data_IF_920750233423
#
_entry.id   IF_920750233423
#
_cell.length_a   1.000
_cell.length_b   1.000
_cell.length_c   1.000
_cell.angle_alpha   90.00
_cell.angle_beta   90.00
_cell.angle_gamma   90.00
#
_symmetry.space_group_name_H-M   'P 1'
#
loop_
_entity.id
_entity.type
_entity.pdbx_description
1 polymer ?
#
# COMPACT_ATOMS: atom_id res chain seq x y z
N UNK A 1 24.63 -37.41 46.65
CA UNK A 1 24.19 -38.28 45.15
C UNK A 1 22.66 -38.70 45.93
N UNK A 2 21.96 -37.93 46.36
CA UNK A 2 20.82 -37.47 45.45
C UNK A 2 20.54 -38.47 44.08
N UNK A 3 18.70 -39.20 44.43
CA UNK A 3 17.79 -39.27 43.99
C UNK A 3 16.59 -39.64 45.45
N UNK A 4 15.87 -38.88 45.26
CA UNK A 4 14.95 -38.16 44.32
C UNK A 4 13.69 -38.35 44.37
N UNK A 5 12.90 -37.56 45.22
CA UNK A 5 11.74 -37.38 45.76
C UNK A 5 11.03 -36.87 44.39
N UNK A 6 10.76 -38.44 44.02
CA UNK A 6 9.16 -38.19 42.81
C UNK A 6 8.27 -38.77 43.03
N UNK A 7 7.52 -39.38 44.16
CA UNK A 7 6.35 -39.79 44.28
C UNK A 7 5.23 -39.10 45.08
N UNK A 8 5.64 -37.99 45.44
CA UNK A 8 4.33 -37.08 45.96
C UNK A 8 3.08 -35.46 45.43
N UNK A 9 4.41 -35.74 43.90
CA UNK A 9 3.32 -34.98 42.58
C UNK A 9 2.36 -35.68 42.26
N UNK A 10 2.45 -36.89 41.80
CA UNK A 10 1.67 -37.86 40.84
C UNK A 10 0.39 -38.08 41.82
N UNK A 11 0.34 -38.44 43.17
CA UNK A 11 -1.03 -38.75 43.64
C UNK A 11 -2.09 -37.50 44.11
N UNK A 12 -1.13 -36.40 44.02
CA UNK A 12 -2.27 -34.93 43.98
C UNK A 12 -2.82 -34.41 42.73
N UNK A 13 -1.77 -34.33 41.50
CA UNK A 13 -2.39 -34.21 40.45
C UNK A 13 -3.35 -35.49 39.81
N UNK A 14 -3.27 -36.57 40.63
CA UNK A 14 -3.76 -37.76 40.26
C UNK A 14 -5.54 -37.63 40.97
N UNK A 15 -5.82 -36.91 42.06
CA UNK A 15 -6.58 -36.68 42.63
C UNK A 15 -7.27 -35.56 42.18
N UNK A 16 -6.79 -34.67 41.80
CA UNK A 16 -7.98 -33.36 41.15
C UNK A 16 -8.25 -33.55 40.27
N UNK A 17 -7.69 -34.54 38.97
CA UNK A 17 -7.67 -34.94 38.34
C UNK A 17 -9.13 -35.96 37.94
N UNK A 18 -9.05 -37.13 39.19
CA UNK A 18 -10.33 -37.51 39.18
C UNK A 18 -11.61 -36.80 39.75
N UNK A 19 -11.68 -35.67 40.60
CA UNK A 19 -12.45 -34.64 40.65
C UNK A 19 -13.02 -34.21 39.64
N UNK A 20 -12.00 -33.46 39.08
CA UNK A 20 -12.34 -32.99 37.61
C UNK A 20 -13.42 -33.90 36.69
N UNK A 21 -12.86 -34.96 36.59
CA UNK A 21 -12.66 -35.84 35.14
C UNK A 21 -14.74 -36.51 35.98
N UNK A 22 -14.65 -36.74 37.26
CA UNK A 22 -16.25 -37.10 37.73
C UNK A 22 -17.38 -35.94 37.54
N UNK A 23 -16.64 -34.35 37.79
CA UNK A 23 -17.91 -33.22 37.59
C UNK A 23 -17.94 -33.21 36.12
N UNK A 24 -16.44 -33.52 34.79
CA UNK A 24 -17.28 -33.35 34.01
C UNK A 24 -18.27 -34.64 33.11
N UNK A 25 -17.79 -35.70 33.47
CA UNK A 25 -18.63 -36.58 33.20
C UNK A 25 -19.84 -36.60 33.58
N UNK A 26 -20.06 -35.92 34.93
CA UNK A 26 -21.58 -35.45 35.70
C UNK A 26 -22.28 -34.65 35.05
N UNK A 27 -21.51 -33.53 34.28
CA UNK A 27 -22.43 -32.61 33.62
C UNK A 27 -22.51 -33.30 32.55
N UNK A 28 -21.81 -34.11 31.50
CA UNK A 28 -21.80 -34.15 30.34
C UNK A 28 -22.88 -35.10 30.36
N UNK A 29 -22.79 -36.00 31.18
CA UNK A 29 -23.98 -36.81 31.70
C UNK A 29 -25.74 -36.30 31.40
N UNK A 30 -25.50 -35.04 32.18
CA UNK A 30 -26.70 -34.50 32.54
C UNK A 30 -27.20 -33.46 30.94
N UNK A 31 -26.05 -33.47 30.98
CA UNK A 31 -26.27 -32.82 29.40
C UNK A 31 -26.90 -33.40 28.11
N UNK A 32 -26.74 -34.46 27.86
CA UNK A 32 -26.92 -35.41 26.95
C UNK A 32 -28.11 -35.90 27.31
N UNK A 33 -28.71 -36.01 28.69
CA UNK A 33 -29.65 -36.56 28.73
C UNK A 33 -30.97 -35.48 28.44
N UNK A 34 -30.16 -34.18 28.51
CA UNK A 34 -31.02 -32.94 28.39
C UNK A 34 -31.65 -33.05 26.79
N UNK A 35 -30.50 -33.71 25.69
CA UNK A 35 -30.37 -33.17 24.84
C UNK A 35 -30.63 -34.49 24.02
N UNK A 36 -30.72 -35.59 24.18
CA UNK A 36 -31.59 -36.69 23.95
C UNK A 36 -32.64 -36.74 22.93
N UNK A 37 -32.93 -35.98 23.36
CA UNK A 37 -34.74 -35.56 21.89
C UNK A 37 -34.19 -34.78 21.13
N UNK A 38 -33.47 -34.28 20.75
CA UNK A 38 -32.71 -33.72 19.14
C UNK A 38 -31.85 -34.57 18.38
N UNK A 39 -32.38 -34.33 17.14
CA UNK A 39 -31.74 -34.68 16.73
C UNK A 39 -30.09 -34.30 16.28
N UNK A 40 -29.06 -35.05 16.30
CA UNK A 40 -27.85 -34.48 16.83
C UNK A 40 -27.77 -33.45 15.32
N UNK A 41 -28.06 -33.76 13.93
CA UNK A 41 -27.78 -32.49 12.87
C UNK A 41 -28.62 -30.84 13.13
N UNK A 42 -29.64 -31.23 13.94
CA UNK A 42 -30.42 -30.20 14.45
C UNK A 42 -29.54 -29.21 15.78
N UNK A 43 -29.27 -29.86 16.64
CA UNK A 43 -27.98 -29.23 17.68
C UNK A 43 -26.46 -28.75 16.71
N UNK A 44 -25.97 -29.40 15.55
CA UNK A 44 -24.80 -29.12 14.90
C UNK A 44 -25.41 -27.47 14.31
N UNK A 45 -26.45 -27.83 13.37
CA UNK A 45 -26.76 -26.88 13.02
C UNK A 45 -27.75 -25.48 13.80
N UNK A 46 -27.96 -25.83 15.22
CA UNK A 46 -28.40 -24.57 16.18
C UNK A 46 -26.64 -24.17 16.21
N UNK A 47 -25.92 -24.95 16.78
CA UNK A 47 -24.57 -24.39 17.10
C UNK A 47 -23.56 -23.65 16.12
N UNK A 48 -23.44 -24.37 14.70
CA UNK A 48 -23.34 -23.35 13.64
C UNK A 48 -23.33 -21.94 13.72
N UNK A 49 -24.88 -22.11 13.61
CA UNK A 49 -25.99 -20.75 13.43
C UNK A 49 -25.64 -20.27 14.66
N UNK A 50 -25.72 -20.18 15.93
CA UNK A 50 -25.33 -19.74 17.06
C UNK A 50 -24.25 -18.49 16.83
N UNK A 51 -23.01 -19.79 16.96
CA UNK A 51 -21.66 -19.31 16.43
C UNK A 51 -21.30 -17.98 15.39
N UNK A 52 -22.45 -18.52 13.93
CA UNK A 52 -22.27 -17.45 12.99
C UNK A 52 -23.00 -16.38 13.26
N UNK A 53 -24.02 -16.31 13.89
CA UNK A 53 -24.86 -14.87 14.28
C UNK A 53 -24.06 -14.38 15.24
N UNK A 54 -23.40 -14.66 16.17
CA UNK A 54 -22.70 -14.09 17.22
C UNK A 54 -21.74 -13.67 16.66
N UNK A 55 -20.55 -14.60 15.84
CA UNK A 55 -19.59 -13.78 14.81
C UNK A 55 -19.69 -12.45 13.63
N UNK A 56 -21.13 -12.94 13.21
CA UNK A 56 -21.81 -11.53 12.37
C UNK A 56 -22.31 -10.87 13.06
N UNK A 57 -22.75 -10.48 14.62
CA UNK A 57 -22.83 -9.08 14.80
C UNK A 57 -21.80 -8.65 15.79
N UNK A 58 -20.79 -9.32 15.96
CA UNK A 58 -19.59 -8.85 16.63
C UNK A 58 -18.83 -7.77 15.54
N UNK A 59 -18.62 -8.78 14.40
CA UNK A 59 -18.53 -8.36 12.89
C UNK A 59 -18.92 -6.88 12.45
N UNK A 60 -20.43 -7.05 12.47
CA UNK A 60 -21.30 -5.78 12.67
C UNK A 60 -20.96 -4.60 13.29
N UNK A 61 -20.87 -4.88 14.75
CA UNK A 61 -20.58 -4.06 15.91
C UNK A 61 -19.29 -3.30 15.99
N UNK A 62 -18.07 -4.08 15.51
CA UNK A 62 -16.68 -3.76 15.27
C UNK A 62 -16.27 -3.12 13.92
N UNK A 63 -17.66 -3.11 12.68
CA UNK A 63 -17.65 -2.17 11.67
C UNK A 63 -18.24 -0.83 11.82
N UNK A 64 -19.50 -0.69 12.93
CA UNK A 64 -19.99 0.15 13.34
C UNK A 64 -19.04 1.15 14.44
N UNK A 65 -18.76 0.19 15.46
CA UNK A 65 -17.38 0.91 16.18
C UNK A 65 -16.58 1.92 16.17
N UNK A 66 -15.79 1.37 14.55
CA UNK A 66 -14.95 2.16 13.97
C UNK A 66 -15.19 3.65 13.69
N UNK A 67 -14.48 4.83 14.30
CA UNK A 67 -14.61 6.11 13.85
C UNK A 67 -14.98 6.11 12.38
N UNK A 68 -16.01 6.85 12.36
CA UNK A 68 -15.91 7.03 10.48
C UNK A 68 -16.65 6.32 9.58
N UNK A 69 -16.85 4.75 9.97
CA UNK A 69 -17.69 3.91 9.22
C UNK A 69 -18.81 4.18 9.25
N UNK A 70 -19.81 4.76 10.21
CA UNK A 70 -21.26 4.83 10.45
C UNK A 70 -21.31 6.39 9.28
N UNK A 71 -20.87 7.03 9.27
CA UNK A 71 -20.94 8.22 8.31
C UNK A 71 -20.42 7.52 6.85
N UNK A 72 -19.87 6.47 6.20
CA UNK A 72 -19.94 5.90 5.28
C UNK A 72 -21.15 5.02 5.15
N UNK A 73 -21.64 4.13 5.82
CA UNK A 73 -22.75 3.57 5.66
C UNK A 73 -23.97 4.70 5.85
N UNK A 74 -24.26 5.31 6.70
CA UNK A 74 -25.29 6.37 5.83
C UNK A 74 -24.69 7.18 4.77
N UNK A 75 -23.74 7.40 4.49
CA UNK A 75 -23.43 7.81 3.07
C UNK A 75 -23.77 7.49 1.72
N UNK A 76 -23.34 5.92 2.19
CA UNK A 76 -24.10 4.78 1.20
C UNK A 76 -25.54 4.41 0.95
N UNK A 77 -26.29 4.70 2.37
CA UNK A 77 -27.56 4.70 2.11
C UNK A 77 -28.15 5.49 1.59
N UNK A 78 -28.25 6.64 2.08
CA UNK A 78 -28.54 7.78 1.26
C UNK A 78 -28.10 8.28 -0.02
N UNK A 79 -26.87 7.65 -0.59
CA UNK A 79 -26.66 7.43 -2.23
C UNK A 79 -27.87 6.48 -2.87
N UNK A 80 -28.02 5.36 -2.13
CA UNK A 80 -29.14 4.00 -2.64
C UNK A 80 -30.54 5.08 -3.26
N UNK A 81 -30.90 5.71 -2.22
CA UNK A 81 -32.10 6.65 -2.58
C UNK A 81 -32.54 6.85 -3.98
N UNK A 82 -33.49 6.65 -4.50
CA UNK A 82 -33.72 6.46 -6.10
C UNK A 82 -33.11 8.09 -6.51
N UNK A 83 -33.74 9.30 -5.93
CA UNK A 83 -33.09 10.37 -6.59
C UNK A 83 -31.65 10.69 -5.88
N UNK A 84 -31.29 10.24 -5.13
CA UNK A 84 -29.84 11.08 -5.01
C UNK A 84 -29.13 9.68 -6.02
N UNK A 85 -29.38 8.78 -6.42
CA UNK A 85 -28.59 7.55 -7.48
C UNK A 85 -28.82 8.53 -8.99
N UNK A 86 -29.84 8.82 -8.97
CA UNK A 86 -29.99 9.82 -10.19
C UNK A 86 -28.87 11.10 -10.27
N UNK A 87 -28.50 11.69 -9.08
CA UNK A 87 -27.45 12.90 -8.81
C UNK A 87 -26.40 12.56 -9.26
N UNK A 88 -25.76 11.11 -8.19
CA UNK A 88 -24.80 10.65 -8.05
C UNK A 88 -24.29 10.05 -9.80
N UNK A 89 -25.36 9.24 -10.37
CA UNK A 89 -25.02 8.73 -11.28
C UNK A 89 -25.00 10.43 -12.70
N UNK A 90 -25.70 11.52 -12.42
CA UNK A 90 -24.97 12.39 -13.42
C UNK A 90 -24.15 13.19 -13.37
N UNK A 91 -23.45 13.26 -11.73
CA UNK A 91 -22.13 13.95 -11.60
C UNK A 91 -20.86 12.74 -12.06
N UNK A 92 -21.25 11.30 -11.73
CA UNK A 92 -20.02 10.69 -12.70
C UNK A 92 -20.08 10.86 -14.14
N UNK A 93 -21.27 10.83 -14.62
CA UNK A 93 -21.06 11.33 -15.84
C UNK A 93 -20.13 13.01 -16.50
N UNK A 94 -20.70 13.87 -15.16
CA UNK A 94 -19.74 14.84 -15.65
C UNK A 94 -18.31 14.67 -15.85
N UNK A 95 -17.92 13.75 -14.49
CA UNK A 95 -16.39 13.58 -14.09
C UNK A 95 -15.77 13.01 -15.05
N UNK A 96 -16.69 11.89 -15.50
CA UNK A 96 -16.25 11.01 -16.66
C UNK A 96 -15.70 11.59 -17.83
N UNK A 97 -16.62 12.49 -17.80
CA UNK A 97 -16.70 13.62 -19.52
C UNK A 97 -15.55 14.22 -19.32
N UNK A 98 -15.34 14.90 -17.89
CA UNK A 98 -14.02 15.78 -17.43
C UNK A 98 -12.59 15.32 -17.72
N UNK A 99 -12.99 14.36 -17.34
CA UNK A 99 -11.42 13.03 -17.17
C UNK A 99 -11.76 12.77 -18.78
N UNK A 100 -12.27 12.58 -19.24
CA UNK A 100 -12.20 12.05 -20.90
C UNK A 100 -11.49 13.22 -21.72
N UNK A 101 -11.96 14.64 -21.73
CA UNK A 101 -11.63 15.83 -22.15
C UNK A 101 -10.30 16.13 -21.45
N UNK A 102 -9.83 16.27 -20.60
CA UNK A 102 -8.47 16.07 -19.44
C UNK A 102 -7.36 15.41 -20.55
N UNK A 103 -7.76 14.12 -20.05
CA UNK A 103 -7.06 13.15 -20.86
C UNK A 103 -6.79 12.92 -22.51
N UNK A 104 -7.96 13.09 -23.13
CA UNK A 104 -7.60 13.22 -24.27
C UNK A 104 -7.59 14.40 -25.18
N UNK A 105 -7.62 15.49 -24.65
CA UNK A 105 -7.63 16.74 -24.98
C UNK A 105 -8.87 17.07 -25.68
N UNK A 106 -8.64 18.22 -26.07
CA UNK A 106 -9.59 18.96 -27.46
C UNK A 106 -9.17 18.34 -28.85
N UNK A 107 -8.51 17.66 -29.25
CA UNK A 107 -8.23 17.15 -30.20
C UNK A 107 -9.38 15.80 -31.42
N UNK A 108 -9.63 16.88 -32.09
CA UNK A 108 -10.28 16.06 -32.95
C UNK A 108 -9.60 15.20 -34.61
N UNK A 109 -8.97 15.24 -34.51
CA UNK A 109 -7.75 15.17 -35.86
C UNK A 109 -7.34 13.70 -35.82
N UNK A 110 -7.27 12.47 -35.30
CA UNK A 110 -7.12 11.73 -35.62
C UNK A 110 -7.95 10.55 -34.81
N UNK A 111 -8.69 9.44 -35.92
CA UNK A 111 -9.28 8.27 -35.30
C UNK A 111 -8.92 7.40 -34.47
N UNK A 112 -9.54 7.28 -33.21
CA UNK A 112 -9.01 6.38 -32.75
C UNK A 112 -8.98 4.79 -33.12
N UNK A 113 -7.59 4.38 -33.50
CA UNK A 113 -8.04 2.85 -33.98
C UNK A 113 -8.17 1.79 -33.12
N UNK A 114 -9.31 1.10 -32.86
CA UNK A 114 -9.93 0.55 -32.52
C UNK A 114 -9.67 -0.95 -32.68
N UNK A 115 -8.94 -1.13 -33.61
CA UNK A 115 -8.51 -2.78 -34.34
C UNK A 115 -7.47 -2.28 -34.70
N UNK A 116 -6.55 -3.90 -34.82
CA UNK A 116 -5.46 -4.14 -36.00
C UNK A 116 -5.79 -3.52 -37.20
N UNK A 117 -4.92 -2.98 -38.11
CA UNK A 117 -5.12 -2.72 -39.14
C UNK A 117 -4.76 -4.00 -40.15
N UNK A 118 -5.92 -4.60 -40.98
CA UNK A 118 -6.12 -5.49 -41.88
C UNK A 118 -5.01 -5.54 -43.10
N UNK A 119 -4.10 -4.53 -43.14
CA UNK A 119 -2.64 -4.35 -43.63
C UNK A 119 -1.77 -4.30 -43.08
N UNK A 120 -0.05 -4.68 -43.10
CA UNK A 120 0.39 -4.17 -42.40
C UNK A 120 0.74 -2.52 -43.25
N UNK A 121 1.06 -1.39 -42.34
CA UNK A 121 1.99 -0.15 -42.48
C UNK A 121 3.17 -0.18 -43.26
N UNK A 122 3.87 0.59 -43.79
CA UNK A 122 5.36 0.75 -44.13
C UNK A 122 5.90 1.49 -42.32
N UNK A 123 7.00 1.22 -42.68
CA UNK A 123 7.73 2.30 -41.77
C UNK A 123 7.62 3.79 -41.78
N UNK A 124 7.46 3.98 -42.39
CA UNK A 124 7.41 5.42 -42.88
C UNK A 124 5.72 6.14 -43.04
N UNK A 125 4.64 5.20 -42.76
CA UNK A 125 3.33 5.56 -42.58
C UNK A 125 3.72 5.51 -41.02
N UNK A 126 4.16 4.40 -40.57
CA UNK A 126 4.03 4.93 -38.93
C UNK A 126 4.76 5.98 -38.62
N UNK A 127 6.11 6.63 -38.99
CA UNK A 127 6.61 7.28 -38.53
C UNK A 127 6.22 8.96 -38.76
N UNK A 128 5.14 8.86 -39.71
CA UNK A 128 4.47 9.89 -40.04
C UNK A 128 3.45 10.31 -39.41
N UNK A 129 2.52 9.16 -38.90
CA UNK A 129 1.24 8.91 -38.03
C UNK A 129 2.17 9.60 -37.17
N UNK A 130 2.77 8.78 -36.58
CA UNK A 130 3.87 9.06 -35.06
C UNK A 130 4.56 10.85 -34.39
N UNK A 131 4.83 11.04 -35.91
CA UNK A 131 5.16 12.95 -35.83
C UNK A 131 3.90 13.63 -36.02
N UNK A 132 2.24 13.47 -36.57
CA UNK A 132 1.20 13.69 -36.23
C UNK A 132 0.93 13.70 -35.20
N UNK A 133 1.17 12.74 -34.24
CA UNK A 133 0.63 12.67 -33.31
C UNK A 133 1.59 13.82 -32.08
N UNK A 134 2.99 13.66 -32.46
CA UNK A 134 3.58 14.50 -31.41
C UNK A 134 3.26 15.84 -31.94
N UNK A 135 3.26 15.94 -32.50
CA UNK A 135 2.70 18.31 -33.36
C UNK A 135 1.46 18.36 -32.74
N UNK A 136 0.36 17.47 -32.46
CA UNK A 136 -0.46 18.02 -31.71
C UNK A 136 -0.19 17.58 -30.05
N UNK A 137 0.98 18.21 -29.15
CA UNK A 137 0.92 17.98 -27.85
C UNK A 137 0.26 19.55 -27.41
N UNK A 138 -0.55 19.50 -26.75
CA UNK A 138 -1.72 20.79 -25.92
C UNK A 138 -0.76 21.50 -25.13
N UNK A 139 0.73 21.29 -25.19
CA UNK A 139 1.65 22.06 -24.39
C UNK A 139 2.77 21.64 -25.02
N UNK A 140 3.27 23.34 -25.13
CA UNK A 140 4.65 23.38 -25.18
C UNK A 140 5.60 23.46 -24.00
N UNK A 141 5.73 21.70 -23.67
CA UNK A 141 7.07 22.20 -22.81
C UNK A 141 8.77 23.10 -22.93
N UNK A 142 9.12 23.03 -24.28
CA UNK A 142 10.53 23.79 -24.66
C UNK A 142 9.78 25.45 -24.41
N UNK A 143 9.07 25.78 -24.10
CA UNK A 143 8.74 26.97 -23.66
C UNK A 143 9.09 27.70 -22.25
N UNK A 144 9.18 26.39 -21.43
CA UNK A 144 9.35 26.33 -19.55
C UNK A 144 7.92 27.00 -18.90
N UNK A 145 6.98 26.97 -19.53
CA UNK A 145 5.68 27.19 -19.31
C UNK A 145 4.99 26.03 -18.52
N UNK A 146 5.66 24.62 -18.47
CA UNK A 146 5.36 23.49 -17.90
C UNK A 146 6.49 23.08 -16.61
N UNK A 147 5.55 23.63 -15.58
CA UNK A 147 5.88 23.17 -14.09
C UNK A 147 5.78 22.04 -13.99
N UNK A 148 7.67 21.16 -13.60
CA UNK A 148 8.16 19.68 -13.08
C UNK A 148 7.70 19.06 -14.73
N UNK A 149 7.33 18.06 -14.89
CA UNK A 149 6.81 17.23 -16.04
C UNK A 149 7.70 16.63 -16.60
N UNK A 150 9.13 17.34 -17.27
CA UNK A 150 9.88 17.11 -18.25
C UNK A 150 11.08 17.85 -17.59
N UNK A 151 12.04 17.24 -17.39
CA UNK A 151 13.33 17.35 -16.54
C UNK A 151 14.64 17.69 -17.81
N UNK A 152 14.69 18.49 -19.16
CA UNK A 152 15.78 18.42 -19.81
C UNK A 152 16.93 19.25 -19.16
N UNK A 153 18.24 18.41 -19.55
CA UNK A 153 19.47 19.00 -19.35
C UNK A 153 19.73 19.94 -20.18
N UNK A 154 20.42 19.27 -21.23
CA UNK A 154 20.81 19.66 -22.77
C UNK A 154 20.67 18.91 -23.62
N UNK A 155 20.51 19.37 -25.00
CA UNK A 155 20.41 18.44 -26.11
C UNK A 155 21.41 17.41 -26.62
N UNK A 156 22.77 17.57 -26.14
CA UNK A 156 24.11 16.86 -26.09
C UNK A 156 23.34 15.18 -25.23
N UNK A 157 23.24 15.68 -23.42
CA UNK A 157 22.55 14.52 -23.25
C UNK A 157 21.46 13.93 -23.85
N UNK A 158 20.37 14.46 -24.29
CA UNK A 158 19.66 14.16 -25.32
C UNK A 158 19.98 13.08 -26.43
N UNK A 159 20.87 13.21 -26.99
CA UNK A 159 21.20 12.97 -27.66
C UNK A 159 22.18 10.97 -27.38
N UNK A 160 23.37 11.67 -26.72
CA UNK A 160 23.45 10.44 -25.83
C UNK A 160 22.26 9.30 -25.00
N UNK A 161 21.24 10.09 -24.63
CA UNK A 161 20.63 9.01 -23.76
C UNK A 161 19.60 7.99 -25.15
N UNK A 162 19.22 9.17 -26.15
CA UNK A 162 18.64 7.71 -27.62
C UNK A 162 19.92 7.10 -28.10
N UNK A 163 21.38 7.27 -27.79
CA UNK A 163 22.44 6.39 -28.41
C UNK A 163 22.04 4.92 -27.61
N UNK A 164 22.35 5.42 -26.18
CA UNK A 164 22.14 4.09 -24.95
C UNK A 164 20.41 3.61 -25.51
N UNK A 165 19.64 3.84 -25.27
CA UNK A 165 18.42 3.43 -25.35
C UNK A 165 18.51 2.41 -26.73
N UNK A 166 18.65 2.65 -27.93
CA UNK A 166 19.21 2.02 -29.64
C UNK A 166 19.72 1.13 -29.19
N UNK A 167 21.13 0.81 -28.39
CA UNK A 167 22.39 -0.02 -27.83
C UNK A 167 21.38 -1.15 -27.24
N UNK A 168 20.90 -0.67 -25.88
CA UNK A 168 20.20 -1.90 -24.59
C UNK A 168 18.61 -1.84 -25.24
N UNK A 169 18.18 -1.80 -26.49
CA UNK A 169 17.01 -1.80 -26.94
C UNK A 169 16.07 -3.36 -26.35
N UNK A 170 17.00 -4.48 -26.68
CA UNK A 170 16.56 -5.52 -26.09
C UNK A 170 17.46 -5.99 -25.07
N UNK A 171 17.59 -5.47 -24.35
CA UNK A 171 18.03 -6.35 -23.33
C UNK A 171 16.63 -6.66 -22.06
N UNK A 172 16.88 -7.43 -21.46
CA UNK A 172 15.91 -7.81 -20.03
C UNK A 172 16.99 -8.10 -18.94
N UNK A 173 16.74 -7.25 -18.21
CA UNK A 173 17.55 -7.50 -16.73
C UNK A 173 17.25 -8.71 -15.71
N UNK A 174 16.22 -9.30 -16.10
CA UNK A 174 15.62 -10.98 -15.81
C UNK A 174 16.87 -11.73 -16.14
N UNK A 175 17.18 -11.74 -17.32
CA UNK A 175 17.99 -12.58 -17.67
C UNK A 175 19.60 -12.15 -17.67
N UNK A 176 19.99 -12.51 -16.14
CA UNK A 176 21.45 -11.57 -15.84
C UNK A 176 22.81 -12.37 -16.74
N UNK A 177 22.78 -13.84 -17.06
CA UNK A 177 23.28 -14.73 -17.62
C UNK A 177 23.81 -13.72 -18.72
N UNK A 178 22.54 -13.70 -19.79
CA UNK A 178 22.31 -13.08 -21.34
C UNK A 178 23.17 -11.92 -21.06
N UNK A 179 22.45 -10.50 -20.20
CA UNK A 179 22.61 -9.55 -20.15
C UNK A 179 23.52 -8.70 -18.74
N UNK A 180 24.76 -9.30 -18.55
CA UNK A 180 25.79 -8.97 -17.45
C UNK A 180 25.94 -7.54 -17.47
N UNK A 181 26.38 -7.05 -18.57
CA UNK A 181 26.13 -5.63 -18.76
C UNK A 181 25.29 -4.73 -18.03
N UNK A 182 24.05 -4.85 -18.41
CA UNK A 182 23.11 -4.08 -17.55
C UNK A 182 22.71 -4.33 -16.16
N UNK A 183 23.06 -5.38 -15.76
CA UNK A 183 22.99 -5.74 -14.44
C UNK A 183 24.05 -5.03 -13.79
N UNK A 184 25.49 -4.57 -14.38
CA UNK A 184 26.70 -4.37 -13.75
C UNK A 184 25.89 -2.43 -13.77
N UNK A 185 25.87 -2.29 -14.80
CA UNK A 185 25.17 -0.70 -14.81
C UNK A 185 23.99 -0.55 -13.93
N UNK A 186 23.24 -1.17 -13.69
CA UNK A 186 22.25 -1.01 -12.61
C UNK A 186 22.68 -1.19 -11.07
N UNK A 187 24.33 -2.09 -10.71
CA UNK A 187 24.57 -1.83 -9.42
C UNK A 187 25.71 -1.06 -9.39
N UNK A 188 25.97 -0.29 -10.61
CA UNK A 188 26.97 0.92 -10.29
C UNK A 188 25.92 2.00 -10.03
N UNK A 189 24.73 2.02 -10.77
CA UNK A 189 23.97 3.43 -10.57
C UNK A 189 23.44 3.28 -9.58
N UNK A 190 22.75 2.25 -8.49
CA UNK A 190 22.77 2.03 -7.07
C UNK A 190 23.96 2.48 -5.99
N UNK A 191 25.08 1.92 -6.02
CA UNK A 191 26.13 2.42 -5.42
C UNK A 191 27.15 4.29 -5.92
N UNK A 192 26.48 4.78 -6.88
CA UNK A 192 26.91 5.85 -6.69
C UNK A 192 25.60 7.05 -6.04
N UNK A 193 24.39 6.98 -6.28
CA UNK A 193 22.98 7.06 -5.34
C UNK A 193 23.82 6.72 -3.62
N UNK A 194 23.88 6.08 -3.33
CA UNK A 194 24.40 5.61 -2.08
C UNK A 194 25.69 6.41 -1.72
N UNK A 195 26.28 6.72 -2.41
CA UNK A 195 27.45 7.24 -2.51
C UNK A 195 27.20 8.47 -2.67
N UNK A 196 26.05 9.15 -3.11
CA UNK A 196 25.61 10.70 -3.25
C UNK A 196 25.04 10.55 -1.80
N UNK A 197 23.93 10.25 -1.39
CA UNK A 197 22.93 10.09 -0.01
C UNK A 197 24.47 9.53 1.45
N UNK A 198 25.39 9.58 1.35
CA UNK A 198 26.33 9.58 2.76
C UNK A 198 26.31 7.72 2.66
N UNK A 199 25.97 6.93 2.17
CA UNK A 199 25.22 5.74 2.55
C UNK A 199 27.08 5.00 2.96
N UNK A 200 26.82 3.71 3.67
CA UNK A 200 28.38 2.99 4.36
C UNK A 200 28.03 1.38 3.19
N UNK A 201 29.21 1.00 3.92
CA UNK A 201 29.28 -0.64 3.06
C UNK A 201 28.56 -1.75 3.02
N UNK A 202 27.19 -1.14 4.33
CA UNK A 202 25.54 -1.92 4.56
C UNK A 202 24.87 -1.41 4.03
N UNK A 203 25.09 -0.45 3.49
CA UNK A 203 23.83 0.38 2.57
C UNK A 203 23.55 -0.21 1.29
N UNK A 204 22.39 -0.69 0.82
CA UNK A 204 22.19 -1.50 -0.55
C UNK A 204 20.72 -0.72 -0.90
N UNK A 205 20.97 -1.14 -1.93
CA UNK A 205 19.48 -0.55 -3.08
C UNK A 205 18.90 -1.66 -4.07
N UNK A 206 17.97 -1.34 -4.93
CA UNK A 206 17.66 -1.76 -5.94
C UNK A 206 17.25 -0.62 -7.10
N UNK A 207 17.40 -0.47 -8.33
CA UNK A 207 16.60 0.08 -9.69
C UNK A 207 15.41 -0.51 -9.63
N UNK A 208 14.49 0.89 -9.86
CA UNK A 208 12.88 1.09 -9.80
C UNK A 208 12.74 1.71 -10.96
N UNK A 209 10.87 1.40 -11.83
CA UNK A 209 10.40 2.51 -12.70
C UNK A 209 10.09 3.65 -12.49
N UNK A 210 10.62 3.80 -11.07
CA UNK A 210 10.00 5.60 -10.84
C UNK A 210 10.24 5.69 -9.39
N UNK A 211 9.53 6.59 -8.91
CA UNK A 211 9.65 7.38 -7.69
C UNK A 211 8.00 6.48 -6.54
N UNK A 212 7.14 5.99 -7.53
CA UNK A 212 5.92 5.29 -6.74
C UNK A 212 5.85 3.84 -6.40
N UNK A 213 7.04 3.42 -7.64
CA UNK A 213 7.43 1.53 -7.24
C UNK A 213 8.81 2.18 -6.43
N UNK A 214 9.48 3.06 -5.95
CA UNK A 214 10.39 3.10 -4.69
C UNK A 214 9.67 3.31 -3.49
N UNK A 215 8.93 4.18 -3.51
CA UNK A 215 7.93 3.78 -1.81
C UNK A 215 6.97 2.97 -2.00
N UNK A 216 6.39 2.17 -2.87
CA UNK A 216 5.44 0.56 -2.49
C UNK A 216 6.80 0.07 -2.13
N UNK A 217 7.82 -0.36 -2.59
CA UNK A 217 8.91 -1.44 -2.46
C UNK A 217 9.41 -0.91 -0.82
N UNK A 218 9.58 -0.08 -0.09
CA UNK A 218 10.07 0.48 0.94
C UNK A 218 8.71 0.25 1.74
N UNK A 219 7.83 0.22 1.67
CA UNK A 219 6.44 0.09 2.62
C UNK A 219 6.31 -1.57 2.34
N UNK A 220 6.35 -2.30 1.42
CA UNK A 220 6.07 -3.77 1.19
C UNK A 220 7.41 -4.52 2.27
N UNK A 221 8.70 -3.95 2.50
CA UNK A 221 9.53 -4.17 3.23
C UNK A 221 9.58 -4.19 4.19
N UNK A 222 9.08 -2.73 4.71
CA UNK A 222 8.59 -2.12 6.62
C UNK A 222 7.89 -3.12 6.88
N UNK A 223 6.34 -3.26 6.22
CA UNK A 223 5.71 -4.14 6.67
C UNK A 223 6.17 -5.79 6.61
N UNK A 224 6.87 -6.26 5.57
CA UNK A 224 7.05 -7.60 6.05
C UNK A 224 7.98 -7.86 7.51
N UNK A 225 8.44 -6.62 7.16
CA UNK A 225 9.52 -6.13 8.47
C UNK A 225 8.50 -6.54 9.77
N UNK A 226 7.78 -5.74 10.14
CA UNK A 226 7.01 -6.07 11.08
C UNK A 226 6.23 -7.01 11.25
N UNK A 227 5.68 -7.73 10.10
CA UNK A 227 5.68 -9.28 10.18
C UNK A 227 6.07 -10.22 11.15
N UNK A 228 6.84 -10.08 10.49
CA UNK A 228 8.19 -10.61 11.14
C UNK A 228 8.25 -11.14 12.69
N UNK A 229 7.92 -9.36 13.14
CA UNK A 229 8.26 -9.14 14.00
C UNK A 229 7.10 -9.66 15.51
N UNK A 230 5.87 -9.96 14.93
CA UNK A 230 4.51 -10.32 15.24
C UNK A 230 3.32 -9.16 15.15
N UNK A 231 3.81 -7.75 14.31
CA UNK A 231 3.27 -7.37 14.02
C UNK A 231 1.70 -7.78 12.75
N UNK A 232 1.18 -7.96 13.34
CA UNK A 232 -0.09 -8.67 12.03
C UNK A 232 -0.78 -7.31 11.25
N UNK A 233 -0.78 -6.19 11.99
CA UNK A 233 -1.46 -5.38 11.36
C UNK A 233 -0.79 -4.25 11.28
N UNK A 234 0.03 -3.59 10.49
CA UNK A 234 0.76 -2.75 10.76
C UNK A 234 0.06 -1.23 10.24
N UNK A 235 0.85 0.29 11.01
CA UNK A 235 0.57 1.28 10.82
C UNK A 235 1.77 1.87 10.13
N UNK A 236 1.38 2.83 9.28
CA UNK A 236 2.40 4.07 8.43
C UNK A 236 2.20 5.61 9.54
N UNK A 237 3.11 6.15 9.38
CA UNK A 237 2.82 7.51 10.13
C UNK A 237 3.01 8.28 9.03
N UNK A 238 2.57 9.19 8.42
CA UNK A 238 2.92 9.96 7.06
C UNK A 238 2.64 11.42 7.70
N UNK A 239 3.14 12.82 7.27
CA UNK A 239 2.00 13.84 6.88
C UNK A 239 1.60 13.98 5.87
N UNK A 240 0.29 14.94 5.87
CA UNK A 240 -0.30 15.23 5.09
C UNK A 240 0.23 15.60 3.99
N UNK A 241 1.34 15.91 3.52
CA UNK A 241 1.69 16.54 2.71
C UNK A 241 2.75 15.53 1.80
N UNK A 242 2.46 14.28 2.52
CA UNK A 242 3.20 13.13 2.17
C UNK A 242 2.77 12.83 0.76
N UNK A 243 3.55 12.21 -0.49
CA UNK A 243 3.14 11.76 -1.94
C UNK A 243 2.07 10.51 -1.55
N UNK A 244 1.41 10.42 -2.54
CA UNK A 244 -0.29 9.82 -2.62
C UNK A 244 0.20 8.15 -2.83
N UNK A 245 1.55 7.88 -3.24
CA UNK A 245 1.99 6.46 -3.01
C UNK A 245 1.80 5.72 -2.08
N UNK A 246 1.72 7.19 -0.85
CA UNK A 246 1.68 6.41 0.28
C UNK A 246 0.41 5.56 0.94
N UNK A 247 -0.34 6.40 0.01
CA UNK A 247 -1.66 5.77 0.35
C UNK A 247 -2.23 4.72 -0.56
N UNK A 248 -1.73 4.65 -2.03
CA UNK A 248 -1.64 3.41 -2.78
C UNK A 248 -0.87 2.39 -2.02
N UNK A 249 0.44 2.35 -1.60
CA UNK A 249 0.72 1.04 -1.00
C UNK A 249 -0.08 0.87 0.63
N UNK A 250 -0.66 1.73 1.19
CA UNK A 250 -1.76 1.06 2.42
C UNK A 250 -2.52 0.63 1.82
N UNK A 251 -3.27 0.81 0.80
CA UNK A 251 -4.47 -0.18 0.26
C UNK A 251 -4.02 -1.14 -0.38
N UNK A 252 -2.99 -1.42 -1.16
CA UNK A 252 -2.48 -3.02 -2.10
C UNK A 252 -1.97 -3.33 -0.58
N UNK A 253 -1.19 -2.71 0.26
CA UNK A 253 -0.95 -3.42 0.88
C UNK A 253 -1.16 -3.92 2.24
N UNK A 254 -2.43 -3.62 2.90
CA UNK A 254 -2.90 -3.62 4.30
C UNK A 254 -2.00 -3.00 5.53
N UNK A 255 -1.67 -1.83 4.91
CA UNK A 255 -0.98 -0.82 5.94
C UNK A 255 -1.73 0.02 6.03
N UNK A 256 -2.21 0.40 7.28
CA UNK A 256 -3.04 1.47 7.59
C UNK A 256 -2.12 2.85 7.89
N UNK A 257 -2.95 3.84 7.34
CA UNK A 257 -2.40 5.04 7.10
C UNK A 257 -2.97 6.03 7.89
N UNK A 258 -1.62 6.44 9.02
CA UNK A 258 -1.87 7.62 9.85
C UNK A 258 -1.43 8.59 9.63
N UNK A 259 -2.44 9.45 9.17
CA UNK A 259 -1.85 11.56 8.71
C UNK A 259 -2.06 11.95 9.82
N UNK A 260 -0.08 13.01 9.63
CA UNK A 260 -0.54 14.03 10.67
C UNK A 260 -0.51 15.31 10.11
N UNK A 261 -0.86 16.33 10.56
CA UNK A 261 -1.45 17.41 10.17
C UNK A 261 0.35 18.38 10.29
N UNK A 262 0.28 19.12 9.41
CA UNK A 262 0.70 20.15 8.89
C UNK A 262 0.94 21.53 9.80
N UNK A 263 2.23 22.00 10.23
CA UNK A 263 2.11 23.23 11.40
C UNK A 263 1.69 24.43 9.92
N UNK A 264 0.45 25.04 9.93
CA UNK A 264 -0.28 26.23 9.24
C UNK A 264 0.67 27.01 9.10
N UNK A 265 1.58 27.38 9.64
CA UNK A 265 2.46 28.74 9.09
C UNK A 265 3.44 27.87 8.37
N UNK A 266 4.49 26.69 8.76
CA UNK A 266 5.82 26.74 8.12
C UNK A 266 5.93 25.53 6.69
N UNK A 267 4.46 25.05 7.20
CA UNK A 267 3.98 23.89 5.96
C UNK A 267 4.77 22.41 6.77
N UNK A 268 5.56 22.36 7.40
CA UNK A 268 6.03 21.20 8.17
C UNK A 268 5.37 20.36 8.96
N UNK A 269 5.78 19.30 8.60
CA UNK A 269 4.95 17.85 10.03
C UNK A 269 4.87 18.74 10.84
N UNK A 270 3.74 18.58 11.72
CA UNK A 270 3.53 19.06 13.51
C UNK A 270 4.38 17.74 14.08
N UNK A 271 5.78 18.00 14.78
CA UNK A 271 6.32 17.22 15.44
C UNK A 271 5.47 16.76 16.71
N UNK A 272 4.71 17.25 16.92
CA UNK A 272 4.36 16.63 18.46
C UNK A 272 2.85 16.16 18.00
N UNK A 273 2.53 16.10 16.88
CA UNK A 273 0.89 15.03 16.35
C UNK A 273 1.63 14.58 15.87
N UNK A 274 2.69 14.20 15.19
CA UNK A 274 3.78 13.13 14.71
C UNK A 274 4.42 11.84 15.68
N UNK A 275 5.13 12.60 16.56
CA UNK A 275 5.24 11.17 17.91
C UNK A 275 3.86 11.02 18.64
N UNK A 276 2.90 11.93 19.07
CA UNK A 276 1.62 10.99 19.48
C UNK A 276 1.14 10.15 18.60
N UNK A 277 1.34 10.15 17.28
CA UNK A 277 0.61 8.90 16.33
C UNK A 277 1.21 7.85 16.12
N UNK A 278 2.16 7.64 16.87
CA UNK A 278 3.47 6.34 16.94
C UNK A 278 2.83 5.46 18.16
N UNK A 279 2.51 4.29 17.57
CA UNK A 279 1.60 2.87 18.52
C UNK A 279 2.85 1.45 18.05
N UNK A 280 2.44 1.00 19.17
CA UNK A 280 3.09 -0.32 18.92
C UNK A 280 3.24 -1.05 17.76
N UNK A 281 1.97 -0.76 16.98
CA UNK A 281 1.90 -1.46 15.54
C UNK A 281 2.65 -0.48 14.59
N UNK A 282 2.97 0.75 14.26
CA UNK A 282 4.42 1.61 14.09
C UNK A 282 5.16 0.79 13.11
N UNK A 283 5.12 0.68 11.64
CA UNK A 283 6.20 -0.27 11.06
C UNK A 283 7.15 1.18 10.22
N UNK A 284 6.62 1.97 9.56
CA UNK A 284 7.32 3.22 9.54
C UNK A 284 6.47 4.51 9.88
N UNK A 285 8.05 5.35 9.52
CA UNK A 285 7.79 6.92 9.86
C UNK A 285 8.45 7.61 8.66
N UNK A 286 7.36 8.54 7.52
CA UNK A 286 7.59 9.18 7.01
C UNK A 286 8.09 10.38 6.95
N UNK A 287 8.79 11.40 5.96
CA UNK A 287 9.12 12.29 5.84
C UNK A 287 10.00 12.82 4.32
N UNK A 288 9.33 13.74 3.86
CA UNK A 288 9.82 14.06 2.14
C UNK A 288 11.18 15.41 2.54
N UNK A 289 11.71 14.91 1.41
CA UNK A 289 12.88 16.14 0.91
C UNK A 289 13.20 16.18 -0.37
N UNK A 290 12.02 17.69 -0.74
CA UNK A 290 10.67 18.14 -0.67
C UNK A 290 9.54 17.19 -0.47
N UNK A 291 8.22 17.57 -0.09
CA UNK A 291 7.37 17.47 -0.52
C UNK A 291 6.70 18.24 -1.90
N UNK A 292 6.11 17.63 -2.26
CA UNK A 292 5.52 17.86 -3.78
C UNK A 292 4.67 18.89 -3.86
N UNK A 293 3.38 19.20 -2.94
CA UNK A 293 2.84 20.44 -2.78
C UNK A 293 3.50 21.56 -2.74
N UNK A 294 4.15 21.44 -1.68
CA UNK A 294 4.69 22.87 -1.28
C UNK A 294 6.03 23.36 -1.49
N UNK A 295 6.81 22.30 -2.01
CA UNK A 295 8.06 22.22 -1.78
C UNK A 295 9.17 22.42 -0.93
N UNK A 296 8.67 22.32 0.22
CA UNK A 296 9.40 22.12 1.40
C UNK A 296 9.87 20.60 2.37
N UNK A 297 11.16 21.14 3.19
CA UNK A 297 11.55 20.00 3.19
C UNK A 297 10.99 19.78 5.42
N UNK A 298 10.46 18.66 5.33
CA UNK A 298 10.50 17.97 6.54
C UNK A 298 11.48 18.02 7.79
N UNK A 299 11.42 18.28 9.12
CA UNK A 299 12.15 18.10 10.11
C UNK A 299 12.62 16.43 9.90
N UNK A 300 13.89 16.21 8.87
CA UNK A 300 14.13 14.57 8.55
C UNK A 300 14.75 14.20 10.34
N UNK A 301 15.80 14.94 10.57
CA UNK A 301 16.58 14.86 11.57
C UNK A 301 15.63 14.11 12.81
N UNK A 302 14.90 15.21 12.60
CA UNK A 302 14.19 15.38 14.63
C UNK A 302 12.98 14.21 14.38
N UNK A 303 12.62 13.40 13.13
CA UNK A 303 11.63 12.52 13.05
C UNK A 303 12.46 11.48 13.38
N UNK A 304 13.92 11.07 12.86
CA UNK A 304 14.65 9.85 12.69
C UNK A 304 15.24 10.42 14.49
N UNK A 305 15.09 11.13 15.46
CA UNK A 305 15.69 10.76 16.43
C UNK A 305 14.22 10.18 17.53
N UNK A 306 12.99 10.40 17.11
CA UNK A 306 12.12 9.85 17.24
C UNK A 306 11.83 8.19 17.42
N UNK A 307 12.37 7.75 16.33
CA UNK A 307 12.81 6.66 16.47
C UNK A 307 13.29 5.91 17.23
N UNK A 308 14.66 6.40 18.21
CA UNK A 308 15.48 5.89 18.57
C UNK A 308 15.17 5.61 20.43
N UNK A 309 14.36 6.51 20.60
CA UNK A 309 13.69 6.23 21.66
C UNK A 309 12.63 5.07 22.02
N UNK A 310 12.11 4.42 20.84
CA UNK A 310 10.92 3.56 20.52
C UNK A 310 11.24 2.20 20.45
N UNK A 311 13.10 2.46 20.19
CA UNK A 311 13.68 0.78 20.43
C UNK A 311 13.29 -0.09 19.38
N UNK A 312 13.11 0.02 18.21
CA UNK A 312 12.27 -1.19 16.94
C UNK A 312 12.85 -0.12 15.97
#
# INVERSE_FOLDING_TARGET
MDHGDTTHGETIVSFYWSILYNHLCATLGRTNALLRPYEPLVLIALTLSGIFSVNLLLALIDRLHSPGNWKILLFRFITALPRMRSIKAQKLREVKKSIFESVHGKHPQLPYRQALPLKSMSADAIKSTARQLSSSSAVDWKSGRMSGTVYPANEELSHLLIQMQELYLWTNPLHTDAFPSVRRMEAEVVRMCLTMFHGDENSCGTMSSGGTESIMLACLAYRNRARKMGIHEPDMVIPESAHTAFDKAGSVMNIRVIRVPLDPVTFKVNLKAFKAAITNRTCMLVASAPQFPHGIIDPILEIAEVRSLAGR
#
